data_IF_447652046543
#
_entry.id   IF_447652046543
#
_cell.length_a   1.000
_cell.length_b   1.000
_cell.length_c   1.000
_cell.angle_alpha   90.00
_cell.angle_beta   90.00
_cell.angle_gamma   90.00
#
_symmetry.space_group_name_H-M   'P 1'
#
loop_
_entity.id
_entity.type
_entity.pdbx_description
1 polymer ?
#
# COMPACT_ATOMS: atom_id res chain seq x y z
N UNK A 1 -2.80 29.90 -11.92
CA UNK A 1 -3.07 28.75 -11.80
C UNK A 1 -4.29 28.65 -10.21
N UNK A 2 -5.31 28.30 -10.05
CA UNK A 2 -6.06 27.58 -8.81
C UNK A 2 -5.17 26.51 -8.60
N UNK A 3 -4.32 26.18 -7.67
CA UNK A 3 -3.88 25.04 -6.99
C UNK A 3 -5.06 23.80 -6.28
N UNK A 4 -6.25 24.50 -6.62
CA UNK A 4 -7.20 23.93 -5.33
C UNK A 4 -7.70 22.14 -6.61
N UNK A 5 -7.69 22.26 -7.50
CA UNK A 5 -7.24 20.76 -8.66
C UNK A 5 -6.85 19.81 -8.08
N UNK A 6 -5.75 19.95 -8.58
CA UNK A 6 -4.55 19.34 -8.13
C UNK A 6 -4.73 19.03 -6.74
N UNK A 7 -4.49 20.06 -5.49
CA UNK A 7 -4.70 19.18 -4.39
C UNK A 7 -5.83 18.75 -4.10
N UNK A 8 -7.33 18.63 -4.28
CA UNK A 8 -8.43 17.47 -4.19
C UNK A 8 -7.88 16.41 -4.81
N UNK A 9 -6.89 16.21 -6.16
CA UNK A 9 -6.98 15.04 -6.57
C UNK A 9 -5.48 14.45 -6.17
N UNK A 10 -4.75 15.31 -5.39
CA UNK A 10 -3.88 14.61 -4.83
C UNK A 10 -4.02 14.19 -3.32
N UNK A 11 -5.29 14.40 -2.90
CA UNK A 11 -6.40 14.11 -1.43
C UNK A 11 -6.47 12.33 -1.74
N UNK A 12 -6.94 12.33 -3.12
CA UNK A 12 -7.40 11.02 -3.42
C UNK A 12 -6.10 10.11 -3.71
N UNK A 13 -5.05 10.43 -4.10
CA UNK A 13 -3.82 9.31 -4.59
C UNK A 13 -3.20 9.31 -3.20
N UNK A 14 -3.06 10.67 -2.18
CA UNK A 14 -2.57 10.53 -1.20
C UNK A 14 -2.96 9.27 -0.25
N UNK A 15 -4.77 9.21 -0.47
CA UNK A 15 -5.33 8.37 1.14
C UNK A 15 -4.99 6.78 0.44
N UNK A 16 -4.36 6.51 -0.93
CA UNK A 16 -4.42 5.24 -1.30
C UNK A 16 -2.98 4.86 -0.82
N UNK A 17 -1.82 6.20 -0.76
CA UNK A 17 -0.80 6.34 -0.60
C UNK A 17 -0.72 5.83 0.89
N UNK A 18 -1.55 6.51 1.94
CA UNK A 18 -1.87 6.16 2.88
C UNK A 18 -1.76 4.51 3.39
N UNK A 19 -3.43 4.32 2.59
CA UNK A 19 -3.67 2.99 3.09
C UNK A 19 -2.44 1.67 2.84
N UNK A 20 -2.00 1.89 1.58
CA UNK A 20 -0.82 1.24 1.09
C UNK A 20 0.58 1.08 1.78
N UNK A 21 0.65 1.88 2.57
CA UNK A 21 1.82 2.51 3.64
C UNK A 21 1.55 2.10 5.03
N UNK A 22 0.46 1.77 5.13
CA UNK A 22 -0.22 1.09 6.32
C UNK A 22 -0.09 -0.44 6.13
N UNK A 23 -0.75 -0.58 5.32
CA UNK A 23 -0.43 -2.30 5.02
C UNK A 23 0.70 -2.57 4.97
N UNK A 24 1.87 -2.00 4.73
CA UNK A 24 3.56 -2.32 4.56
C UNK A 24 3.53 -2.50 5.93
N UNK A 25 3.30 -1.37 6.94
CA UNK A 25 4.02 -0.86 8.47
C UNK A 25 3.35 -2.23 9.05
N UNK A 26 1.87 -2.60 8.93
CA UNK A 26 1.64 -3.93 9.59
C UNK A 26 2.15 -5.39 9.38
N UNK A 27 2.19 -5.59 7.63
CA UNK A 27 3.42 -6.65 7.81
C UNK A 27 4.63 -6.70 8.82
N UNK A 28 5.47 -5.44 8.81
CA UNK A 28 6.81 -5.63 8.83
C UNK A 28 6.76 -5.09 10.24
N UNK A 29 6.04 -4.61 10.98
CA UNK A 29 5.95 -4.89 12.58
C UNK A 29 5.49 -6.17 12.91
N UNK A 30 4.83 -7.26 12.10
CA UNK A 30 4.46 -8.95 12.72
C UNK A 30 5.53 -9.49 12.19
N UNK A 31 5.95 -9.17 10.97
CA UNK A 31 7.42 -10.34 10.82
C UNK A 31 8.78 -9.61 10.18
N UNK A 32 8.79 -8.01 10.50
CA UNK A 32 10.12 -7.39 9.91
C UNK A 32 10.42 -7.96 8.28
N UNK A 33 9.38 -8.17 7.72
CA UNK A 33 9.85 -8.29 6.46
C UNK A 33 9.13 -6.84 5.91
N UNK A 34 10.07 -6.34 4.88
CA UNK A 34 9.69 -5.21 3.93
C UNK A 34 9.16 -5.80 2.93
N UNK A 35 7.73 -5.52 2.27
CA UNK A 35 7.26 -6.57 0.92
C UNK A 35 7.35 -5.11 -0.29
N UNK A 36 8.13 -5.89 -1.17
CA UNK A 36 8.62 -5.41 -2.43
C UNK A 36 6.88 -5.66 -3.21
N UNK A 37 6.45 -6.90 -3.08
CA UNK A 37 5.40 -7.34 -3.91
C UNK A 37 4.01 -6.73 -3.66
N UNK A 38 3.58 -5.92 -2.99
CA UNK A 38 2.74 -5.46 -2.30
C UNK A 38 1.71 -4.71 -3.40
N UNK A 39 2.61 -4.12 -4.37
CA UNK A 39 2.12 -3.24 -5.66
C UNK A 39 1.61 -4.63 -6.48
N UNK A 40 2.34 -5.26 -6.43
CA UNK A 40 2.06 -6.39 -7.69
C UNK A 40 0.56 -7.25 -7.18
N UNK A 41 0.46 -7.28 -6.22
CA UNK A 41 -0.82 -8.03 -5.51
C UNK A 41 -1.80 -7.03 -5.80
N UNK A 42 -1.73 -6.30 -5.54
CA UNK A 42 -2.68 -5.01 -5.83
C UNK A 42 -3.37 -4.55 -7.65
N UNK A 43 -2.18 -4.44 -7.86
CA UNK A 43 -1.92 -5.05 -9.33
C UNK A 43 -3.18 -6.15 -10.04
N UNK A 44 -2.46 -7.11 -9.56
CA UNK A 44 -3.42 -8.12 -9.95
C UNK A 44 -4.77 -8.37 -9.60
N UNK A 45 -4.71 -8.52 -8.54
CA UNK A 45 -6.40 -7.76 -8.04
C UNK A 45 -7.07 -6.67 -8.69
N UNK A 46 -6.60 -5.73 -9.39
CA UNK A 46 -7.39 -4.40 -10.24
C UNK A 46 -7.10 -5.56 -11.63
N UNK A 47 -6.22 -6.49 -12.47
CA UNK A 47 -6.56 -6.60 -13.70
C UNK A 47 -8.08 -7.86 -13.58
N UNK A 48 -8.01 -8.79 -12.29
CA UNK A 48 -9.09 -9.57 -12.21
C UNK A 48 -10.53 -8.87 -12.18
N UNK A 49 -10.31 -7.85 -11.20
CA UNK A 49 -11.71 -6.92 -10.71
C UNK A 49 -12.07 -6.59 -12.03
N UNK A 50 -11.20 -5.92 -13.63
CA UNK A 50 -11.09 -5.57 -14.18
C UNK A 50 -11.92 -7.13 -15.68
N UNK A 51 -11.67 -7.44 -15.31
CA UNK A 51 -11.82 -8.80 -16.28
C UNK A 51 -12.96 -9.19 -15.89
N UNK A 52 -13.87 -9.10 -15.17
CA UNK A 52 -14.89 -9.79 -14.50
C UNK A 52 -15.55 -8.58 -15.04
N UNK A 53 -15.65 -7.58 -14.93
CA UNK A 53 -16.68 -6.31 -15.70
C UNK A 53 -16.54 -6.12 -17.02
N UNK A 54 -15.43 -6.94 -17.85
CA UNK A 54 -15.46 -7.35 -18.83
C UNK A 54 -16.72 -8.44 -19.69
N UNK A 55 -16.74 -9.16 -18.13
CA UNK A 55 -17.74 -10.22 -18.39
C UNK A 55 -19.17 -9.80 -18.68
N UNK A 56 -19.95 -8.37 -18.03
CA UNK A 56 -20.82 -7.73 -17.39
C UNK A 56 -21.33 -8.21 -15.96
N UNK A 57 -20.28 -8.77 -15.49
CA UNK A 57 -21.06 -9.02 -14.11
C UNK A 57 -21.12 -7.65 -13.18
N UNK A 58 -21.85 -8.23 -11.73
CA UNK A 58 -22.03 -7.06 -10.98
C UNK A 58 -20.73 -6.23 -10.33
N UNK A 59 -20.39 -4.71 -10.48
CA UNK A 59 -19.36 -4.81 -9.37
C UNK A 59 -19.24 -4.81 -8.65
N UNK A 60 -20.30 -5.05 -7.58
CA UNK A 60 -19.71 -6.22 -5.96
C UNK A 60 -18.96 -7.01 -6.40
N UNK A 61 -18.79 -7.78 -7.24
CA UNK A 61 -18.39 -9.44 -7.64
C UNK A 61 -17.09 -9.04 -8.08
N UNK A 62 -16.88 -8.12 -8.91
CA UNK A 62 -15.76 -7.69 -9.57
C UNK A 62 -14.29 -6.93 -8.32
N UNK A 63 -15.28 -5.95 -7.50
CA UNK A 63 -14.64 -5.65 -6.48
C UNK A 63 -13.80 -6.45 -5.33
N UNK A 64 -15.18 -7.85 -5.03
CA UNK A 64 -15.06 -8.79 -4.09
C UNK A 64 -13.70 -10.12 -4.25
N UNK A 65 -13.98 -9.84 -6.08
CA UNK A 65 -12.89 -10.69 -6.42
C UNK A 65 -11.34 -10.31 -6.67
N UNK A 66 -11.15 -9.21 -7.27
CA UNK A 66 -10.41 -8.13 -7.01
C UNK A 66 -9.57 -8.07 -6.01
N UNK A 67 -10.32 -8.01 -4.60
CA UNK A 67 -9.74 -8.02 -3.15
C UNK A 67 -8.82 -9.69 -3.09
N UNK A 68 -10.01 -10.68 -2.86
CA UNK A 68 -9.80 -12.29 -3.23
C UNK A 68 -8.46 -12.63 -3.99
N UNK A 69 -8.33 -12.04 -4.91
CA UNK A 69 -7.37 -12.91 -5.64
C UNK A 69 -5.85 -11.91 -5.24
N UNK A 70 -6.05 -10.83 -4.97
CA UNK A 70 -4.62 -9.99 -4.08
C UNK A 70 -4.26 -10.80 -2.42
N UNK A 71 -5.45 -10.89 -1.78
CA UNK A 71 -5.61 -11.40 -0.69
C UNK A 71 -5.32 -12.93 -0.50
N UNK A 72 -5.60 -14.17 -1.69
CA UNK A 72 -5.20 -14.86 -1.50
C UNK A 72 -3.39 -14.95 -2.26
N UNK A 73 -3.44 -14.76 -3.01
CA UNK A 73 -1.66 -14.59 -3.44
C UNK A 73 -0.79 -14.10 -2.05
N UNK A 74 -1.40 -12.63 -1.34
CA UNK A 74 -0.67 -12.80 -0.57
C UNK A 74 -0.72 -13.75 0.67
N UNK A 75 -1.53 -14.80 1.07
CA UNK A 75 -1.90 -15.35 1.88
C UNK A 75 -0.66 -16.86 1.29
N UNK A 76 -1.23 -17.10 0.40
CA UNK A 76 -0.05 -18.32 -0.29
C UNK A 76 1.21 -17.80 0.11
N UNK A 77 1.60 -16.76 -0.22
CA UNK A 77 3.61 -16.53 -0.36
C UNK A 77 3.70 -16.63 1.56
N UNK A 78 2.62 -15.62 1.80
CA UNK A 78 3.05 -15.97 3.59
C UNK A 78 3.02 -17.03 4.34
N UNK A 79 2.05 -18.30 3.58
CA UNK A 79 1.96 -19.11 4.07
C UNK A 79 2.79 -20.41 4.04
N UNK A 80 3.34 -20.25 2.31
CA UNK A 80 4.18 -21.44 1.35
C UNK A 80 5.81 -20.79 1.81
N UNK A 81 5.73 -19.69 1.25
CA UNK A 81 7.29 -18.62 0.57
C UNK A 81 8.06 -18.08 1.83
N UNK A 82 6.77 -17.36 2.74
CA UNK A 82 7.98 -16.60 3.54
C UNK A 82 8.16 -17.51 5.16
N UNK A 83 7.85 -18.79 5.23
CA UNK A 83 8.06 -20.03 6.54
C UNK A 83 9.91 -20.27 6.05
N UNK A 84 9.48 -20.88 4.63
CA UNK A 84 11.11 -21.01 4.16
C UNK A 84 12.30 -20.26 4.19
N UNK A 85 12.04 -18.74 3.92
CA UNK A 85 12.79 -18.04 4.47
C UNK A 85 13.05 -16.99 5.95
N UNK A 86 12.33 -17.43 6.61
CA UNK A 86 12.17 -17.32 8.11
C UNK A 86 13.65 -17.46 8.77
N UNK A 87 14.58 -18.41 8.62
CA UNK A 87 15.82 -18.80 8.87
C UNK A 87 17.01 -17.41 8.10
N UNK A 88 16.49 -16.74 7.41
CA UNK A 88 18.00 -15.93 6.50
C UNK A 88 18.14 -14.61 7.02
N UNK A 89 18.36 -13.26 6.65
CA UNK A 89 18.35 -12.76 7.20
C UNK A 89 17.11 -11.61 6.59
N UNK A 90 17.08 -10.12 7.11
CA UNK A 90 16.25 -9.35 6.36
C UNK A 90 16.49 -8.67 5.44
N UNK A 91 17.44 -8.52 4.90
CA UNK A 91 17.09 -8.46 3.51
C UNK A 91 17.09 -9.24 2.80
N UNK A 92 17.59 -10.50 3.08
CA UNK A 92 17.22 -11.88 1.96
C UNK A 92 15.73 -12.38 1.85
N UNK A 93 15.00 -11.62 3.37
CA UNK A 93 13.25 -11.84 3.25
C UNK A 93 12.75 -10.82 2.28
N UNK A 94 13.02 -9.94 2.54
CA UNK A 94 12.84 -8.71 1.67
C UNK A 94 13.06 -8.83 0.12
N UNK A 95 14.50 -9.16 -0.40
CA UNK A 95 14.35 -9.63 -1.67
C UNK A 95 13.80 -10.64 -1.98
N UNK A 96 13.50 -11.79 -1.29
CA UNK A 96 12.65 -12.67 -1.64
C UNK A 96 11.11 -12.70 -2.25
N UNK A 97 10.54 -11.07 -1.98
CA UNK A 97 9.33 -10.76 -1.99
C UNK A 97 9.72 -10.21 -3.31
N UNK A 98 10.77 -9.93 -3.66
CA UNK A 98 10.66 -9.24 -5.50
C UNK A 98 10.30 -10.26 -6.68
N UNK A 99 10.45 -11.69 -6.32
CA UNK A 99 10.59 -12.87 -7.06
C UNK A 99 9.30 -13.02 -6.98
N UNK A 100 8.16 -12.42 -6.46
CA UNK A 100 6.19 -12.98 -6.85
C UNK A 100 6.10 -11.77 -7.18
N UNK A 101 6.59 -10.46 -7.02
CA UNK A 101 6.36 -9.42 -8.01
C UNK A 101 6.68 -9.50 -9.41
N UNK A 102 7.43 -9.83 -9.65
CA UNK A 102 8.15 -10.28 -10.73
C UNK A 102 7.16 -11.21 -11.71
N UNK A 103 7.33 -11.83 -11.25
CA UNK A 103 6.54 -12.97 -11.86
C UNK A 103 4.68 -12.39 -12.03
N UNK A 104 4.42 -11.89 -11.33
CA UNK A 104 3.04 -11.30 -11.26
C UNK A 104 3.12 -10.51 -12.36
N UNK A 105 4.10 -9.42 -12.55
CA UNK A 105 4.22 -8.97 -13.55
C UNK A 105 4.49 -9.62 -14.55
N UNK A 106 4.99 -10.55 -15.19
CA UNK A 106 4.62 -11.34 -16.41
C UNK A 106 3.99 -12.15 -16.74
N UNK A 107 3.08 -12.43 -15.42
CA UNK A 107 2.00 -13.08 -15.76
C UNK A 107 0.86 -11.98 -16.30
N UNK A 108 0.90 -11.31 -15.67
CA UNK A 108 -0.19 -9.96 -15.86
C UNK A 108 0.25 -9.13 -17.64
N UNK A 109 1.12 -9.39 -17.84
CA UNK A 109 2.01 -8.97 -18.87
C UNK A 109 1.19 -10.15 -20.16
N UNK A 110 1.68 -11.09 -19.93
CA UNK A 110 1.03 -12.26 -20.93
C UNK A 110 -0.73 -12.44 -20.99
N UNK A 111 -1.26 -12.41 -19.70
CA UNK A 111 -2.67 -12.56 -19.83
C UNK A 111 -3.60 -11.22 -20.33
N UNK A 112 -2.76 -10.02 -20.19
CA UNK A 112 -3.69 -9.09 -20.29
C UNK A 112 -2.79 -8.07 -20.97
N UNK A 113 -1.69 -8.22 -21.41
CA UNK A 113 -0.30 -7.10 -22.10
C UNK A 113 -0.20 -5.74 -21.36
N UNK A 114 0.97 -5.33 -21.57
CA UNK A 114 1.06 -3.98 -21.06
C UNK A 114 0.37 -2.45 -21.71
N UNK A 115 -0.43 -2.71 -22.48
CA UNK A 115 -1.00 -1.85 -22.62
C UNK A 115 -2.46 -1.00 -21.59
N UNK A 116 -1.58 0.02 -21.18
CA UNK A 116 -2.92 1.16 -20.06
C UNK A 116 -4.25 0.78 -20.53
N UNK A 117 -4.40 0.41 -19.47
CA UNK A 117 -6.40 0.12 -19.63
C UNK A 117 -6.73 1.27 -18.57
N UNK A 118 -8.34 1.18 -18.58
CA UNK A 118 -8.91 2.07 -17.10
C UNK A 118 -9.92 0.80 -16.63
N UNK A 119 -9.92 1.10 -15.29
CA UNK A 119 -10.83 0.73 -14.78
C UNK A 119 -11.77 1.94 -14.15
N UNK A 120 -12.83 1.86 -14.96
CA UNK A 120 -14.14 3.18 -14.34
C UNK A 120 -15.42 2.61 -13.79
N UNK A 121 -15.35 3.09 -12.45
CA UNK A 121 -16.30 2.88 -11.45
C UNK A 121 -17.24 3.66 -11.70
N UNK A 122 -18.80 3.44 -11.76
CA UNK A 122 -19.98 4.10 -11.78
C UNK A 122 -19.88 5.72 -11.05
N UNK A 123 -19.65 5.37 -10.16
CA UNK A 123 -19.22 6.36 -9.21
C UNK A 123 -18.20 7.69 -9.99
N UNK A 124 -17.97 7.92 -10.78
CA UNK A 124 -16.64 8.54 -11.77
C UNK A 124 -17.66 9.87 -12.23
N UNK A 125 -19.00 9.23 -12.75
CA UNK A 125 -19.72 10.13 -13.67
C UNK A 125 -20.52 11.04 -12.40
N UNK A 126 -20.15 10.24 -11.39
CA UNK A 126 -21.11 11.49 -10.22
C UNK A 126 -20.05 12.15 -9.41
N UNK A 127 -20.54 13.70 -9.83
CA UNK A 127 -19.40 14.45 -8.67
C UNK A 127 -19.87 15.61 -8.13
N UNK A 128 -19.36 16.29 -6.95
CA UNK A 128 -19.44 17.43 -6.06
C UNK A 128 -18.75 18.23 -6.75
N UNK A 129 -19.37 19.66 -6.98
CA UNK A 129 -18.57 20.67 -7.22
C UNK A 129 -18.13 21.38 -5.84
N UNK A 130 -16.85 21.15 -5.53
CA UNK A 130 -16.41 22.35 -4.31
C UNK A 130 -15.69 23.33 -4.78
N UNK A 131 -16.05 24.56 -4.52
CA UNK A 131 -14.97 25.48 -4.80
C UNK A 131 -14.89 25.94 -6.15
N UNK A 132 -15.75 25.55 -7.16
CA UNK A 132 -15.57 25.47 -8.77
C UNK A 132 -14.79 24.16 -9.23
N UNK A 133 -14.32 23.11 -8.25
CA UNK A 133 -13.63 22.16 -9.01
C UNK A 133 -14.60 20.83 -8.95
N UNK A 134 -14.85 20.22 -9.75
CA UNK A 134 -15.25 18.57 -9.58
C UNK A 134 -14.48 17.89 -8.65
N UNK A 135 -14.90 17.33 -7.72
CA UNK A 135 -14.81 16.47 -6.88
C UNK A 135 -15.39 14.87 -7.12
N UNK A 136 -14.86 13.66 -7.39
CA UNK A 136 -15.71 12.55 -8.09
C UNK A 136 -16.30 11.70 -6.83
N UNK A 137 -17.24 11.32 -6.94
CA UNK A 137 -17.63 10.11 -5.43
C UNK A 137 -16.26 9.06 -5.29
N UNK A 138 -15.76 8.59 -6.29
CA UNK A 138 -14.69 7.30 -6.01
C UNK A 138 -13.35 8.38 -5.50
N UNK A 139 -12.91 9.84 -5.58
CA UNK A 139 -11.83 10.17 -4.69
C UNK A 139 -12.10 10.39 -3.56
N UNK A 140 -13.52 10.72 -3.44
CA UNK A 140 -14.19 10.39 -1.45
C UNK A 140 -14.21 9.32 -1.21
N UNK A 141 -15.03 8.40 -2.18
CA UNK A 141 -14.84 6.66 -1.17
C UNK A 141 -13.18 6.40 -1.08
N UNK A 142 -12.66 6.81 -1.88
CA UNK A 142 -10.91 6.16 -1.53
C UNK A 142 -10.29 7.38 -0.11
N UNK A 143 -10.68 8.48 -0.52
CA UNK A 143 -10.38 8.86 1.02
C UNK A 143 -11.32 8.13 2.31
N UNK A 144 -12.29 7.83 2.23
CA UNK A 144 -13.04 7.78 3.06
C UNK A 144 -12.71 6.00 3.68
N UNK A 145 -12.66 5.02 2.68
CA UNK A 145 -11.94 4.21 2.72
C UNK A 145 -10.93 4.05 3.61
N UNK A 146 -9.77 4.78 2.84
CA UNK A 146 -8.65 4.49 3.31
C UNK A 146 -8.59 4.49 4.79
N UNK A 147 -9.05 5.91 5.88
CA UNK A 147 -9.57 6.14 6.91
C UNK A 147 -10.58 5.34 7.56
N UNK A 148 -11.39 5.12 7.19
CA UNK A 148 -11.96 3.79 7.67
C UNK A 148 -10.88 2.36 7.68
N UNK A 149 -10.61 2.11 6.70
CA UNK A 149 -9.58 1.14 7.06
C UNK A 149 -8.48 1.29 8.07
N UNK A 150 -7.96 2.20 7.96
CA UNK A 150 -6.34 2.52 9.25
C UNK A 150 -7.50 2.55 10.31
N UNK A 151 -8.04 3.11 10.31
CA UNK A 151 -8.82 3.18 12.04
C UNK A 151 -9.61 1.78 12.49
N UNK A 152 -10.11 1.04 11.46
CA UNK A 152 -10.19 -0.28 11.54
C UNK A 152 -9.06 -1.50 12.22
N UNK A 153 -8.30 -1.22 11.50
CA UNK A 153 -7.02 -2.13 11.83
C UNK A 153 -5.96 -1.63 12.97
N UNK A 154 -6.26 0.13 13.20
CA UNK A 154 -5.68 0.79 14.69
C UNK A 154 -6.54 -0.64 15.89
N UNK A 155 -7.72 -0.27 15.46
CA UNK A 155 -8.41 -0.75 16.40
C UNK A 155 -8.91 -2.07 16.93
N UNK A 156 -8.44 -2.91 15.49
CA UNK A 156 -7.74 -4.54 15.58
C UNK A 156 -6.94 -4.34 16.12
N UNK A 157 -5.89 -4.24 16.05
CA UNK A 157 -4.33 -4.23 16.62
C UNK A 157 -4.25 -3.99 18.49
N UNK A 158 -5.38 -3.03 18.72
CA UNK A 158 -5.58 -2.09 20.22
C UNK A 158 -6.19 -3.11 20.66
N UNK A 159 -7.54 -4.27 19.87
CA UNK A 159 -8.18 -4.67 21.02
C UNK A 159 -8.76 -6.14 20.80
N UNK A 160 -7.83 -6.71 20.06
CA UNK A 160 -8.09 -8.14 19.93
C UNK A 160 -6.41 -8.87 20.09
N UNK A 161 -6.23 -10.24 20.65
CA UNK A 161 -5.54 -11.05 21.11
C UNK A 161 -4.35 -11.21 19.52
N UNK A 162 -4.96 -11.03 18.70
CA UNK A 162 -4.16 -10.96 17.04
C UNK A 162 -3.49 -9.81 16.95
N UNK A 163 -4.28 -8.53 17.53
CA UNK A 163 -2.76 -7.45 17.68
C UNK A 163 -1.96 -7.78 18.79
N UNK A 164 -2.31 -8.19 19.68
CA UNK A 164 -1.73 -8.65 20.79
C UNK A 164 -0.17 -9.05 20.36
N UNK A 165 -0.74 -10.32 19.68
CA UNK A 165 0.63 -10.94 19.16
C UNK A 165 1.63 -10.45 18.31
N UNK A 166 1.37 -10.03 17.39
CA UNK A 166 1.86 -9.30 15.86
C UNK A 166 2.76 -8.49 16.99
N UNK A 167 2.28 -7.41 18.22
CA UNK A 167 3.05 -6.34 18.75
C UNK A 167 4.06 -7.33 19.35
N UNK A 168 3.39 -8.30 20.16
CA UNK A 168 5.09 -9.21 20.66
C UNK A 168 5.49 -9.92 19.96
N UNK A 169 5.56 -10.26 18.61
CA UNK A 169 6.43 -10.86 17.66
C UNK A 169 6.98 -9.33 16.86
N UNK A 170 6.97 -8.32 17.28
CA UNK A 170 6.97 -7.03 16.76
C UNK A 170 8.28 -6.56 17.45
N UNK A 171 8.23 -6.84 19.01
CA UNK A 171 8.90 -6.84 19.94
C UNK A 171 10.50 -7.99 19.87
N UNK A 172 9.92 -8.87 19.82
CA UNK A 172 10.94 -10.29 19.98
C UNK A 172 10.27 -11.39 19.38
N UNK A 173 10.70 -11.66 18.25
CA UNK A 173 10.14 -12.95 17.75
C UNK A 173 10.19 -14.45 18.67
N UNK A 174 11.34 -14.51 19.37
CA UNK A 174 12.11 -15.51 19.66
C UNK A 174 11.46 -15.96 21.11
N UNK A 175 11.24 -14.93 21.93
CA UNK A 175 10.78 -14.79 22.88
C UNK A 175 9.34 -15.03 23.18
N UNK A 176 8.61 -14.63 22.06
CA UNK A 176 7.22 -14.56 21.71
C UNK A 176 6.64 -15.92 21.70
N UNK A 177 7.77 -16.66 20.83
CA UNK A 177 7.62 -18.09 20.55
C UNK A 177 7.96 -18.78 21.60
N UNK A 178 8.62 -18.63 22.29
CA UNK A 178 8.75 -19.46 23.88
C UNK A 178 7.62 -19.03 24.64
N UNK A 179 7.20 -17.65 24.98
CA UNK A 179 5.81 -17.53 26.02
C UNK A 179 4.49 -18.49 24.67
N UNK A 180 4.47 -19.13 23.64
CA UNK A 180 3.24 -19.80 23.49
C UNK A 180 2.45 -19.12 22.49
N UNK A 181 3.05 -17.89 21.69
CA UNK A 181 2.38 -17.06 20.59
C UNK A 181 2.67 -17.94 19.44
N UNK A 182 1.89 -18.34 18.47
CA UNK A 182 1.54 -18.92 17.56
C UNK A 182 2.00 -18.49 16.48
N UNK A 183 3.41 -18.07 16.32
CA UNK A 183 4.18 -17.24 15.07
C UNK A 183 3.53 -17.34 13.60
N UNK A 184 3.56 -18.47 13.35
CA UNK A 184 3.01 -19.04 11.74
C UNK A 184 1.55 -18.71 11.71
N UNK A 185 1.05 -18.35 12.64
CA UNK A 185 -0.49 -18.51 12.31
C UNK A 185 -0.42 -16.78 12.50
N UNK A 186 -0.43 -16.09 13.58
CA UNK A 186 0.02 -14.58 13.28
C UNK A 186 0.92 -13.85 12.43
N UNK A 187 1.81 -14.07 11.65
CA UNK A 187 2.89 -13.77 10.56
C UNK A 187 1.88 -14.20 9.43
N UNK A 188 0.61 -15.31 9.04
CA UNK A 188 -0.05 -15.58 7.72
C UNK A 188 -1.28 -14.27 8.26
N UNK A 189 -1.39 -14.50 9.42
CA UNK A 189 -2.59 -13.70 9.45
C UNK A 189 -1.93 -12.13 9.00
N UNK A 190 -0.66 -11.71 8.76
CA UNK A 190 -0.55 -10.31 8.74
C UNK A 190 -0.21 -10.27 7.41
N UNK A 191 -0.03 -11.25 6.23
CA UNK A 191 0.28 -11.33 5.10
C UNK A 191 -1.35 -11.71 4.68
N UNK A 192 -2.35 -11.58 5.02
CA UNK A 192 -3.81 -11.80 4.58
C UNK A 192 -3.92 -10.66 4.88
N UNK A 193 -3.88 -9.73 5.88
CA UNK A 193 -4.14 -7.88 5.94
C UNK A 193 -3.54 -7.27 5.38
N UNK A 194 -2.37 -7.56 4.69
CA UNK A 194 -1.85 -6.94 3.43
C UNK A 194 -2.59 -7.39 2.69
N UNK A 195 -2.55 -8.35 2.17
CA UNK A 195 -3.62 -8.45 0.64
C UNK A 195 -4.67 -7.71 0.34
N UNK A 196 -5.42 -7.93 1.99
CA UNK A 196 -6.71 -6.89 1.63
C UNK A 196 -6.27 -5.48 1.41
N UNK A 197 -5.66 -4.86 1.91
CA UNK A 197 -5.28 -3.40 1.81
C UNK A 197 -4.26 -2.81 0.38
N UNK A 198 -3.94 -4.59 0.08
CA UNK A 198 -3.03 -4.29 -1.64
C UNK A 198 -3.91 -4.23 -2.16
N UNK A 199 -5.04 -5.27 -2.25
CA UNK A 199 -5.82 -5.46 -3.47
C UNK A 199 -7.11 -4.34 -3.24
N UNK A 200 -7.88 -3.56 -2.02
CA UNK A 200 -8.30 -2.03 -1.81
C UNK A 200 -7.32 -1.04 -2.71
N UNK A 201 -6.08 -1.25 -2.19
CA UNK A 201 -5.48 -0.09 -2.97
C UNK A 201 -4.72 0.30 -4.50
N UNK A 202 -5.24 -1.28 -5.01
CA UNK A 202 -4.79 -1.53 -6.28
C UNK A 202 -5.62 -1.35 -7.35
N UNK A 203 -7.26 -1.36 -6.30
CA UNK A 203 -8.30 -1.19 -7.60
C UNK A 203 -8.41 0.39 -7.29
N UNK A 204 -8.74 1.14 -5.96
CA UNK A 204 -8.52 2.46 -5.94
C UNK A 204 -7.51 3.27 -7.28
N UNK A 205 -6.27 2.76 -7.35
CA UNK A 205 -5.43 3.01 -7.92
C UNK A 205 -5.76 3.05 -9.37
N UNK A 206 -6.22 1.85 -9.57
CA UNK A 206 -6.65 1.40 -11.19
C UNK A 206 -7.53 2.46 -12.03
N UNK A 207 -8.50 2.98 -10.85
CA UNK A 207 -9.86 3.73 -11.36
C UNK A 207 -9.26 5.39 -11.51
N UNK A 208 -8.57 5.68 -10.60
CA UNK A 208 -7.61 6.83 -10.10
C UNK A 208 -6.77 7.56 -10.80
N UNK A 209 -6.19 6.81 -11.83
CA UNK A 209 -4.92 6.77 -12.54
C UNK A 209 -4.76 5.73 -13.96
N UNK A 210 -4.38 4.76 -13.83
CA UNK A 210 -4.58 3.71 -15.06
C UNK A 210 -4.70 2.29 -14.53
N UNK A 211 -5.20 0.93 -15.15
CA UNK A 211 -4.35 -0.05 -14.93
C UNK A 211 -3.71 -0.35 -16.04
N UNK A 212 -2.36 -0.65 -15.47
CA UNK A 212 -1.33 -0.88 -16.03
C UNK A 212 -0.44 -1.83 -14.94
N UNK A 213 0.02 -2.98 -15.51
CA UNK A 213 0.65 -3.98 -14.17
C UNK A 213 1.75 -3.76 -13.68
N UNK A 214 2.55 -3.25 -14.49
CA UNK A 214 4.18 -2.66 -14.42
C UNK A 214 3.94 -1.04 -13.39
N UNK A 215 3.31 -0.37 -13.63
CA UNK A 215 2.57 0.82 -13.18
C UNK A 215 2.03 1.10 -11.83
N UNK A 216 1.39 0.10 -11.76
CA UNK A 216 0.90 -0.25 -10.00
C UNK A 216 1.50 -0.96 -9.28
N UNK A 217 2.22 -1.91 -9.78
CA UNK A 217 3.60 -2.67 -8.57
C UNK A 217 4.28 -1.36 -8.42
N UNK A 218 4.74 -0.60 -8.99
CA UNK A 218 5.45 0.76 -8.74
C UNK A 218 4.99 1.65 -7.38
N UNK A 219 3.81 1.85 -7.43
CA UNK A 219 3.27 2.11 -6.23
C UNK A 219 3.95 2.27 -5.01
N UNK A 220 4.32 0.13 -4.93
CA UNK A 220 5.09 0.28 -3.49
C UNK A 220 6.05 1.11 -3.36
N UNK A 221 6.64 1.66 -3.95
CA UNK A 221 7.83 2.76 -3.45
C UNK A 221 6.86 4.34 -2.66
N UNK A 222 5.93 5.00 -3.39
CA UNK A 222 5.75 5.99 -2.34
C UNK A 222 4.79 5.74 -1.23
N UNK A 223 4.54 3.78 -1.36
CA UNK A 223 3.83 3.34 0.23
C UNK A 223 4.69 2.97 1.31
N UNK A 224 6.27 2.76 0.69
CA UNK A 224 7.56 2.59 1.54
C UNK A 224 8.02 3.86 1.78
N UNK A 225 7.99 4.87 1.06
CA UNK A 225 8.51 6.18 1.31
C UNK A 225 7.25 6.63 2.98
N UNK A 226 6.44 6.38 2.04
CA UNK A 226 5.45 6.79 3.75
C UNK A 226 5.19 6.19 4.96
N UNK A 227 5.85 5.00 4.70
CA UNK A 227 6.06 4.11 5.90
C UNK A 227 7.47 4.09 6.52
N UNK A 228 8.14 4.45 5.94
CA UNK A 228 9.39 5.17 6.05
C UNK A 228 9.82 6.57 7.22
N UNK A 229 8.89 7.31 6.54
CA UNK A 229 8.40 8.35 7.06
C UNK A 229 8.18 8.39 8.95
N UNK A 230 6.92 7.26 8.63
CA UNK A 230 6.23 6.38 10.25
C UNK A 230 7.22 5.67 10.89
N UNK A 231 8.52 5.64 10.75
CA UNK A 231 9.83 4.87 11.11
C UNK A 231 9.53 3.07 11.26
N UNK A 232 8.59 3.01 10.42
CA UNK A 232 7.66 1.24 10.20
C UNK A 232 7.29 1.12 11.53
N UNK A 233 6.75 2.01 12.36
CA UNK A 233 6.13 1.70 13.48
C UNK A 233 4.95 2.37 13.61
N UNK A 234 4.41 3.75 13.22
CA UNK A 234 3.53 4.65 13.41
C UNK A 234 2.63 4.10 12.60
N UNK A 235 1.25 3.71 12.75
CA UNK A 235 0.45 3.55 11.40
C UNK A 235 -0.19 5.07 11.22
N UNK A 236 -0.31 6.33 12.34
CA UNK A 236 -0.90 7.27 12.10
C UNK A 236 0.11 8.35 11.39
N UNK A 237 1.54 8.08 11.57
CA UNK A 237 2.68 9.13 10.87
C UNK A 237 2.26 8.56 9.41
N UNK A 238 2.52 7.37 8.89
CA UNK A 238 2.34 6.81 7.85
C UNK A 238 1.50 7.26 7.25
N UNK A 239 0.32 7.00 7.88
CA UNK A 239 -1.19 7.48 7.15
C UNK A 239 -0.83 9.28 6.52
N UNK A 240 -0.56 9.78 7.91
CA UNK A 240 -0.48 11.43 7.01
C UNK A 240 0.40 11.54 5.83
N UNK A 241 2.17 11.12 6.11
CA UNK A 241 2.65 11.12 5.76
C UNK A 241 2.71 10.42 4.09
N UNK A 242 1.58 9.20 4.26
CA UNK A 242 0.82 9.22 2.79
C UNK A 242 0.27 9.86 1.69
N UNK A 243 -0.63 10.46 2.51
CA UNK A 243 -1.71 11.39 2.42
C UNK A 243 -0.30 13.21 1.56
N UNK A 244 0.52 13.06 3.00
CA UNK A 244 1.55 14.48 2.08
C UNK A 244 2.04 14.37 0.93
N UNK A 245 2.76 12.63 1.01
CA UNK A 245 3.40 12.64 -0.85
C UNK A 245 2.94 12.65 -1.96
N UNK A 246 0.71 12.16 -1.52
CA UNK A 246 0.16 12.29 -2.85
C UNK A 246 -0.18 13.74 -2.75
N UNK A 247 -0.23 14.71 -1.94
CA UNK A 247 -0.10 16.19 -1.67
C UNK A 247 0.83 16.60 -2.59
N UNK A 248 1.60 16.15 -2.45
CA UNK A 248 3.25 17.22 -2.70
C UNK A 248 3.72 16.82 -4.27
N UNK A 249 3.26 15.65 -5.07
CA UNK A 249 3.46 14.98 -6.18
C UNK A 249 2.25 16.15 -7.12
N UNK A 250 0.92 16.20 -6.09
CA UNK A 250 -0.04 17.03 -6.85
C UNK A 250 0.04 18.79 -7.08
N UNK A 251 0.73 18.97 -5.92
CA UNK A 251 1.48 20.56 -6.90
C UNK A 251 2.48 20.56 -7.39
N UNK A 252 3.74 19.51 -7.64
CA UNK A 252 4.36 19.58 -8.72
C UNK A 252 3.48 19.18 -10.19
N UNK A 253 2.45 19.01 -9.98
CA UNK A 253 1.63 18.73 -11.63
C UNK A 253 1.77 20.11 -12.32
N UNK A 254 1.43 21.00 -12.03
CA UNK A 254 0.98 22.31 -12.82
C UNK A 254 2.35 22.76 -13.21
N UNK A 255 3.45 22.38 -12.63
CA UNK A 255 5.00 23.03 -13.27
C UNK A 255 5.55 22.61 -13.83
N UNK A 256 5.53 22.77 -15.36
CA UNK A 256 5.97 22.53 -16.80
C UNK A 256 6.98 21.68 -16.64
N UNK A 257 7.82 22.45 -16.13
CA UNK A 257 9.26 21.78 -15.72
C UNK A 257 9.72 20.74 -14.97
N UNK A 258 8.72 20.35 -14.08
CA UNK A 258 9.38 19.57 -13.15
C UNK A 258 8.28 17.82 -13.34
N UNK A 259 6.56 18.55 -13.64
CA UNK A 259 5.71 17.56 -13.97
C UNK A 259 6.15 16.38 -14.61
N UNK A 260 7.29 16.33 -15.23
CA UNK A 260 7.87 14.91 -16.01
C UNK A 260 8.34 13.75 -15.29
N UNK A 261 8.85 14.84 -13.96
CA UNK A 261 9.61 14.21 -12.77
C UNK A 261 8.72 13.83 -11.53
N UNK A 262 7.57 14.50 -11.25
CA UNK A 262 6.47 14.03 -10.36
C UNK A 262 6.64 12.69 -9.56
N UNK A 263 6.90 11.68 -10.52
CA UNK A 263 6.85 10.40 -9.76
C UNK A 263 7.92 10.43 -8.95
N UNK A 264 8.86 11.32 -9.30
CA UNK A 264 10.61 11.20 -8.24
C UNK A 264 10.35 11.56 -6.96
N UNK A 265 9.33 12.17 -6.84
CA UNK A 265 9.00 13.23 -5.11
C UNK A 265 8.96 12.26 -4.19
N UNK A 266 8.42 10.81 -4.41
CA UNK A 266 8.70 9.92 -2.64
C UNK A 266 9.57 9.60 -2.80
N UNK A 267 10.49 9.55 -3.73
CA UNK A 267 11.36 8.98 -3.35
C UNK A 267 12.71 10.17 -2.58
N UNK A 268 12.44 11.27 -3.25
CA UNK A 268 12.72 12.69 -2.76
C UNK A 268 12.99 12.74 -1.17
N UNK A 269 11.81 12.89 -1.14
CA UNK A 269 10.73 12.91 0.36
C UNK A 269 11.30 11.40 1.21
N UNK A 270 11.27 10.03 0.78
CA UNK A 270 12.14 9.38 1.71
C UNK A 270 13.44 9.58 2.33
N UNK A 271 14.44 9.99 1.32
CA UNK A 271 16.01 10.37 1.03
C UNK A 271 16.23 11.23 2.67
N UNK A 272 15.22 12.52 1.97
CA UNK A 272 15.17 13.57 2.91
C UNK A 272 14.88 13.17 4.18
N UNK A 273 13.84 12.35 4.84
CA UNK A 273 13.05 11.82 5.77
C UNK A 273 14.01 10.68 6.17
N UNK A 274 15.09 10.07 5.73
CA UNK A 274 15.98 8.79 6.71
C UNK A 274 17.46 9.60 6.61
N UNK A 275 17.69 10.66 5.82
CA UNK A 275 18.87 11.87 6.08
C UNK A 275 18.38 12.53 7.50
N UNK A 276 17.39 13.40 8.00
CA UNK A 276 16.93 13.79 8.61
C UNK A 276 16.91 13.07 9.89
N UNK A 277 16.00 11.73 10.18
CA UNK A 277 15.64 11.09 11.08
C UNK A 277 17.26 10.25 11.21
N UNK A 278 18.02 9.76 10.79
CA UNK A 278 19.43 8.97 10.48
C UNK A 278 20.22 10.48 11.85
N UNK A 279 20.29 11.74 11.47
CA UNK A 279 20.98 12.65 11.86
C UNK A 279 20.67 12.97 13.38
N UNK A 280 19.17 12.58 13.74
CA UNK A 280 18.81 13.21 15.20
C UNK A 280 18.99 11.69 15.80
N UNK A 281 19.35 10.51 15.25
CA UNK A 281 19.49 9.31 16.13
C UNK A 281 20.76 9.39 16.45
N UNK A 282 21.74 9.82 15.33
CA UNK A 282 23.26 9.42 15.72
C UNK A 282 23.55 10.56 17.02
N UNK A 283 23.07 11.83 17.15
CA UNK A 283 22.94 12.86 18.27
C UNK A 283 22.84 12.44 19.63
N UNK A 284 21.74 12.11 19.56
CA UNK A 284 21.06 11.30 20.58
C UNK A 284 21.55 9.88 21.26
N UNK A 285 22.77 9.57 20.48
CA UNK A 285 23.74 8.46 21.11
C UNK A 285 24.68 9.12 21.28
N UNK A 286 25.24 10.15 21.03
CA UNK A 286 26.52 11.22 21.38
C UNK A 286 26.51 11.79 22.63
N UNK A 287 25.07 11.95 23.50
CA UNK A 287 24.51 12.64 24.43
C UNK A 287 24.56 11.88 25.52
N UNK A 288 24.42 10.33 25.59
CA UNK A 288 24.84 9.36 25.96
C UNK A 288 26.24 8.73 26.66
#
# INVERSE_FOLDING_TARGET
MSLLPFLISGLGIGAVYALSGVGLVILYRSTGVLNFAFGAFGALGAHVAWQILQWDWPLAVAILAGVASSTVVSFLYGRVFAPMLSGRDTVVRAVGTLAPALVLIAVMGVIWGELPRRLQFPTDQMYLTVFGVRLTYTRLIALVLSLAMVAAITLLLNRTRLGLDMRALANDRDLSAILGVRVLHTETAAWVITGLFSGLAGLLLADLVRLQGTFLTFVVIPAIAAAILGQLRSLYVTAIAGVGIGLAEAVLTPITLISPYRAAAPFVIALIAVTILGSTSRAAMRDR
#
